data_IF_832106581647
#
_entry.id   IF_832106581647
#
_cell.length_a   1.000
_cell.length_b   1.000
_cell.length_c   1.000
_cell.angle_alpha   90.00
_cell.angle_beta   90.00
_cell.angle_gamma   90.00
#
_symmetry.space_group_name_H-M   'P 1'
#
loop_
_entity.id
_entity.type
_entity.pdbx_description
1 polymer ?
#
# COMPACT_ATOMS: atom_id res chain seq x y z
N UNK A 1 -9.15 3.31 5.64
CA UNK A 1 -9.47 2.06 6.01
C UNK A 1 -11.38 1.79 5.49
N UNK A 2 -11.68 2.34 6.96
CA UNK A 2 -13.14 1.71 7.67
C UNK A 2 -13.97 2.98 6.26
N UNK A 3 -13.71 3.56 5.38
CA UNK A 3 -14.15 4.04 4.52
C UNK A 3 -14.62 3.30 3.10
N UNK A 4 -13.05 2.29 3.31
CA UNK A 4 -12.91 1.53 1.94
C UNK A 4 -13.41 -0.27 2.48
N UNK A 5 -13.90 -0.40 3.48
CA UNK A 5 -13.81 -1.71 4.36
C UNK A 5 -12.70 -2.33 4.27
N UNK A 6 -11.80 -1.77 4.55
CA UNK A 6 -10.11 -2.77 4.68
C UNK A 6 -9.81 -2.86 5.99
N UNK A 7 -9.42 -4.31 6.05
CA UNK A 7 -8.87 -4.62 6.97
C UNK A 7 -7.06 -4.76 7.12
N UNK A 8 -6.92 -5.12 8.40
CA UNK A 8 -5.38 -4.93 8.35
C UNK A 8 -4.38 -6.32 7.73
N UNK A 9 -5.30 -7.36 7.45
CA UNK A 9 -4.81 -8.40 6.51
C UNK A 9 -4.95 -8.65 5.27
N UNK A 10 -5.79 -7.69 4.98
CA UNK A 10 -5.71 -7.25 3.71
C UNK A 10 -4.38 -6.37 3.00
N UNK A 11 -4.06 -5.51 3.70
CA UNK A 11 -2.85 -4.49 3.75
C UNK A 11 -1.41 -5.33 3.54
N UNK A 12 -1.39 -6.44 4.84
CA UNK A 12 -0.48 -7.34 4.75
C UNK A 12 -0.18 -8.67 3.65
N UNK A 13 -1.77 -8.60 2.99
CA UNK A 13 -1.62 -9.93 2.07
C UNK A 13 -1.47 -9.08 0.89
N UNK A 14 -1.93 -7.20 0.14
CA UNK A 14 -1.42 -6.71 -0.94
C UNK A 14 0.22 -6.07 -0.95
N UNK A 15 0.60 -6.47 0.34
CA UNK A 15 1.79 -6.20 0.50
C UNK A 15 3.00 -7.45 0.38
N UNK A 16 2.21 -8.40 0.25
CA UNK A 16 3.60 -9.77 0.41
C UNK A 16 3.26 -10.45 -1.13
N UNK A 17 2.02 -9.97 -1.34
CA UNK A 17 1.81 -11.00 -2.74
C UNK A 17 1.34 -9.99 -3.93
N UNK A 18 1.44 -8.26 -3.79
CA UNK A 18 1.89 -7.20 -5.36
C UNK A 18 3.23 -6.82 -5.57
N UNK A 19 3.04 -5.89 -6.00
CA UNK A 19 4.49 -5.08 -6.43
C UNK A 19 4.69 -3.93 -6.76
N UNK A 20 5.53 -3.03 -6.26
CA UNK A 20 5.86 -2.15 -6.74
C UNK A 20 5.73 -1.26 -7.74
N UNK A 21 4.25 -0.47 -7.87
CA UNK A 21 3.99 -0.06 -8.98
C UNK A 21 4.67 1.11 -9.35
N UNK A 22 5.09 2.06 -8.19
CA UNK A 22 5.78 3.15 -8.15
C UNK A 22 7.04 3.72 -6.85
N UNK A 23 8.38 4.10 -7.02
CA UNK A 23 9.18 4.66 -6.23
C UNK A 23 9.44 6.15 -6.24
N UNK A 24 9.26 6.98 -5.34
CA UNK A 24 9.35 7.95 -4.91
C UNK A 24 10.42 8.27 -4.23
N UNK A 25 11.79 9.26 -4.78
CA UNK A 25 12.56 9.30 -4.38
C UNK A 25 12.75 10.96 -3.38
N UNK A 26 11.74 11.72 -4.41
CA UNK A 26 12.30 13.28 -4.17
C UNK A 26 11.44 13.41 -2.84
N UNK A 27 10.94 12.95 -1.88
CA UNK A 27 10.81 13.47 -0.56
C UNK A 27 11.66 13.57 0.36
N UNK A 28 11.93 14.87 1.15
CA UNK A 28 12.67 14.82 2.24
C UNK A 28 12.39 13.54 3.55
N UNK A 29 11.47 13.76 3.67
CA UNK A 29 11.12 12.84 4.66
C UNK A 29 11.48 10.89 3.85
N UNK A 30 11.99 10.72 3.00
CA UNK A 30 12.13 9.56 2.87
C UNK A 30 11.46 9.21 1.35
N UNK A 31 12.47 7.93 0.94
CA UNK A 31 11.44 7.57 -0.52
C UNK A 31 10.10 6.59 0.06
N UNK A 32 9.15 7.22 -0.79
CA UNK A 32 8.17 5.89 -0.68
C UNK A 32 8.06 5.54 -1.30
N UNK A 33 6.67 3.84 -1.36
CA UNK A 33 6.47 3.44 -2.46
C UNK A 33 5.12 2.92 -2.41
N UNK A 34 4.87 2.89 -3.77
CA UNK A 34 3.34 2.78 -3.93
C UNK A 34 3.51 1.09 -4.67
N UNK A 35 2.35 0.71 -3.75
CA UNK A 35 2.40 -1.48 -3.73
C UNK A 35 1.27 -0.96 -4.35
N UNK A 36 1.22 -2.15 -5.49
CA UNK A 36 -0.92 -2.34 -5.98
C UNK A 36 -0.22 -3.89 -5.50
N UNK A 37 -1.54 -4.44 -5.16
CA UNK A 37 -2.07 -5.94 -4.75
C UNK A 37 -3.27 -5.84 -4.65
N UNK A 38 -3.93 -7.30 -4.26
CA UNK A 38 -5.17 -7.14 -4.04
C UNK A 38 -5.38 -7.45 -2.54
N UNK A 39 -6.67 -7.20 -1.86
CA UNK A 39 -7.29 -7.64 -0.86
C UNK A 39 -7.10 -9.13 -0.88
N UNK A 40 -7.77 -10.33 0.09
CA UNK A 40 -8.00 -11.24 0.68
C UNK A 40 -9.37 -11.20 -0.25
N UNK A 41 -10.68 -10.52 -0.43
CA UNK A 41 -11.42 -10.73 -1.29
C UNK A 41 -11.03 -10.54 -3.04
N UNK A 42 -10.24 -10.13 -3.25
CA UNK A 42 -9.62 -9.75 -4.64
C UNK A 42 -9.61 -8.27 -4.99
N UNK A 43 -10.55 -7.44 -4.43
CA UNK A 43 -10.18 -6.19 -4.65
C UNK A 43 -9.21 -5.29 -4.72
N UNK A 44 -8.44 -5.16 -5.54
CA UNK A 44 -7.15 -3.96 -5.55
C UNK A 44 -7.49 -2.91 -5.03
N UNK A 45 -5.95 -2.77 -4.38
CA UNK A 45 -5.69 -1.49 -3.98
C UNK A 45 -4.21 -1.22 -3.79
N UNK A 46 -4.00 0.45 -3.75
CA UNK A 46 -2.68 1.05 -3.30
C UNK A 46 -2.14 1.09 -1.98
N UNK A 47 -1.07 0.45 -1.66
CA UNK A 47 -0.71 0.61 -0.19
C UNK A 47 0.37 1.83 -0.64
N UNK A 48 0.94 3.11 0.17
CA UNK A 48 1.45 4.11 0.39
C UNK A 48 2.57 3.43 2.18
N UNK A 49 3.50 3.28 1.54
CA UNK A 49 4.43 3.14 2.73
C UNK A 49 5.61 3.36 2.31
N UNK A 50 6.76 3.65 3.58
CA UNK A 50 8.14 3.57 3.72
C UNK A 50 9.03 2.83 4.84
N UNK A 51 10.29 2.40 4.62
CA UNK A 51 11.30 2.12 5.74
C UNK A 51 11.86 2.87 6.70
N UNK A 52 11.68 2.60 8.01
CA UNK A 52 12.40 3.71 8.48
C UNK A 52 14.07 3.31 8.28
N UNK A 53 14.88 3.29 9.03
CA UNK A 53 16.37 3.22 9.06
C UNK A 53 16.13 1.68 9.73
N UNK A 54 15.82 1.66 11.24
CA UNK A 54 15.61 0.77 11.86
C UNK A 54 15.01 -0.44 11.00
N UNK A 55 14.76 -0.16 9.67
CA UNK A 55 13.97 -1.76 9.09
C UNK A 55 12.34 -1.53 8.90
N UNK A 56 11.57 -1.26 10.12
CA UNK A 56 10.35 -0.94 9.88
C UNK A 56 9.59 -0.18 8.75
N UNK A 57 8.46 -0.85 8.72
CA UNK A 57 7.23 -0.58 7.60
C UNK A 57 6.34 0.27 8.12
N UNK A 58 6.49 1.73 7.59
CA UNK A 58 5.36 2.68 8.06
C UNK A 58 4.23 2.85 6.84
N UNK A 59 3.03 2.20 7.25
CA UNK A 59 1.72 2.51 5.80
C UNK A 59 1.47 3.84 6.14
N UNK A 60 1.56 4.65 4.99
CA UNK A 60 1.27 6.15 5.09
C UNK A 60 -0.41 6.11 4.84
N UNK A 61 -0.83 5.59 4.11
CA UNK A 61 -2.06 5.49 3.34
C UNK A 61 -2.73 4.21 2.29
N UNK A 62 -3.55 3.37 2.01
CA UNK A 62 -4.23 2.77 1.56
C UNK A 62 -5.67 3.27 1.08
N UNK A 63 -5.68 3.03 -0.11
CA UNK A 63 -6.95 2.98 -0.51
C UNK A 63 -7.45 1.66 -1.80
N UNK A 64 -8.92 1.73 -1.77
CA UNK A 64 -8.85 0.89 -3.22
C UNK A 64 -8.83 1.13 -4.02
N UNK A 65 -8.77 0.56 -5.57
CA UNK A 65 -9.11 1.16 -6.82
C UNK A 65 -10.47 0.84 -7.02
N UNK A 66 -11.23 2.24 -7.15
CA UNK A 66 -12.13 1.51 -7.82
C UNK A 66 -12.34 1.03 -9.70
N UNK A 67 -12.47 0.00 -9.93
CA UNK A 67 -12.64 0.01 -11.77
C UNK A 67 -13.14 1.26 -12.12
N UNK A 68 -12.74 2.25 -12.98
CA UNK A 68 -13.12 3.35 -13.23
C UNK A 68 -14.14 2.59 -14.66
N UNK A 69 -15.28 1.97 -14.79
CA UNK A 69 -15.53 1.53 -15.85
C UNK A 69 -16.66 2.41 -16.56
#
# INVERSE_FOLDING_TARGET
MVDDYLERQDVEHAILRGQIRKTMTHDTRGTRYQIEGSTIDGRLIHVICRFRDEGSLIIITVYALMEDK
#
